data_IF_410910138590
#
_entry.id   IF_410910138590
#
_cell.length_a   1.000
_cell.length_b   1.000
_cell.length_c   1.000
_cell.angle_alpha   90.00
_cell.angle_beta   90.00
_cell.angle_gamma   90.00
#
_symmetry.space_group_name_H-M   'P 1'
#
loop_
_entity.id
_entity.type
_entity.pdbx_description
1 polymer ?
#
# COMPACT_ATOMS: atom_id res chain seq x y z
N UNK A 1 4.36 -8.40 -10.92
CA UNK A 1 2.97 -7.54 -11.24
C UNK A 1 3.00 -6.66 -12.21
N UNK A 2 3.53 -7.15 -13.99
CA UNK A 2 4.56 -5.84 -14.65
C UNK A 2 3.77 -4.86 -15.00
N UNK A 3 2.76 -4.77 -15.16
CA UNK A 3 1.71 -3.44 -15.47
C UNK A 3 1.92 -2.15 -14.20
N UNK A 4 1.51 -3.17 -12.99
CA UNK A 4 1.38 -2.50 -11.58
C UNK A 4 3.24 -1.75 -11.04
N UNK A 5 4.30 -2.96 -11.20
CA UNK A 5 5.61 -2.15 -11.39
C UNK A 5 5.64 -1.37 -12.19
N UNK A 6 5.18 -1.26 -13.73
CA UNK A 6 5.43 -0.31 -14.54
C UNK A 6 4.92 1.00 -13.95
N UNK A 7 3.66 1.26 -13.43
CA UNK A 7 3.01 2.16 -12.96
C UNK A 7 3.73 2.91 -12.15
N UNK A 8 4.03 2.04 -10.80
CA UNK A 8 4.53 2.41 -9.64
C UNK A 8 6.45 3.24 -9.76
N UNK A 9 6.77 2.67 -10.68
CA UNK A 9 7.95 3.21 -11.28
C UNK A 9 8.12 4.34 -12.04
N UNK A 10 7.18 4.73 -12.67
CA UNK A 10 6.52 5.91 -13.36
C UNK A 10 6.50 7.29 -12.42
N UNK A 11 5.50 6.92 -11.48
CA UNK A 11 4.73 7.33 -10.66
C UNK A 11 6.23 8.01 -9.94
N UNK A 12 7.01 6.96 -9.76
CA UNK A 12 8.12 7.66 -8.42
C UNK A 12 9.14 8.42 -9.17
N UNK A 13 8.64 8.51 -10.85
CA UNK A 13 9.69 9.32 -11.38
C UNK A 13 9.81 10.94 -11.35
N UNK A 14 8.21 10.76 -10.94
CA UNK A 14 7.56 12.54 -10.95
C UNK A 14 7.42 13.00 -9.52
N UNK A 15 7.43 12.10 -8.76
CA UNK A 15 7.65 11.96 -7.15
C UNK A 15 8.07 13.29 -6.34
N UNK A 16 8.56 14.12 -5.70
CA UNK A 16 9.68 14.99 -4.85
C UNK A 16 10.47 14.07 -4.68
N UNK A 17 10.23 12.98 -3.98
CA UNK A 17 10.86 11.91 -2.65
C UNK A 17 10.37 10.68 -2.84
N UNK A 18 10.14 10.02 -4.04
CA UNK A 18 9.62 8.94 -3.88
C UNK A 18 10.35 8.10 -2.39
N UNK A 19 9.44 7.19 -2.09
CA UNK A 19 9.67 5.82 -1.16
C UNK A 19 8.97 5.17 -2.49
N UNK A 20 9.63 4.20 -3.58
CA UNK A 20 8.93 2.95 -4.11
C UNK A 20 9.44 2.05 -3.64
N UNK A 21 8.08 1.27 -3.17
CA UNK A 21 8.36 -0.42 -2.49
C UNK A 21 7.62 -1.09 -3.66
N UNK A 22 8.06 -2.14 -4.31
CA UNK A 22 7.60 -3.02 -5.40
C UNK A 22 8.93 -4.70 -5.06
N UNK A 23 8.00 -5.40 -5.86
CA UNK A 23 7.90 -6.65 -5.69
C UNK A 23 8.40 -6.96 -4.29
N UNK A 24 9.43 -7.99 -3.52
CA UNK A 24 9.29 -8.36 -2.43
C UNK A 24 9.57 -7.59 -1.84
N UNK A 25 10.04 -6.09 -2.04
CA UNK A 25 9.60 -5.01 -0.84
C UNK A 25 8.32 -4.74 -0.48
N UNK A 26 7.54 -4.76 -1.21
CA UNK A 26 6.14 -4.23 -1.17
C UNK A 26 5.39 -5.34 0.18
N UNK A 27 6.18 -5.46 1.34
CA UNK A 27 5.73 -6.27 2.20
C UNK A 27 4.32 -4.99 3.17
N UNK A 28 3.80 -5.54 3.90
CA UNK A 28 2.74 -5.09 5.06
C UNK A 28 3.27 -4.33 5.76
N UNK A 29 4.34 -4.56 6.71
CA UNK A 29 5.18 -3.81 7.30
C UNK A 29 5.77 -2.99 6.73
N UNK A 30 6.62 -2.79 5.47
CA UNK A 30 7.16 -1.98 4.95
C UNK A 30 6.25 -0.63 4.37
N UNK A 31 4.85 -1.42 4.05
CA UNK A 31 3.95 -0.28 3.67
C UNK A 31 3.30 0.41 4.73
N UNK A 32 3.35 -0.32 5.99
CA UNK A 32 2.74 0.21 6.88
C UNK A 32 3.79 1.39 7.65
N UNK A 33 5.17 0.88 7.59
CA UNK A 33 6.15 1.52 8.26
C UNK A 33 6.05 3.35 7.40
N UNK A 34 5.47 3.38 6.26
CA UNK A 34 5.84 4.24 4.93
C UNK A 34 5.17 4.90 5.43
N UNK A 35 3.48 4.59 5.19
CA UNK A 35 2.23 5.05 5.91
C UNK A 35 2.29 6.09 6.91
N UNK A 36 2.59 5.94 8.00
CA UNK A 36 3.00 6.36 9.35
C UNK A 36 3.37 7.71 8.96
N UNK A 37 3.60 8.23 8.10
CA UNK A 37 4.73 9.58 7.74
C UNK A 37 4.58 10.28 6.40
N UNK A 38 4.02 9.07 5.46
CA UNK A 38 3.95 9.57 4.29
C UNK A 38 2.71 10.64 3.91
N UNK A 39 2.96 11.93 3.14
CA UNK A 39 2.11 12.74 3.10
C UNK A 39 1.23 12.62 1.50
N UNK A 40 1.53 11.44 0.63
CA UNK A 40 1.08 10.90 -0.44
C UNK A 40 1.22 9.41 -0.91
N UNK A 41 0.52 8.39 -0.84
CA UNK A 41 0.52 7.31 -1.27
C UNK A 41 -0.02 6.92 -2.21
N UNK A 42 0.70 5.77 -3.04
CA UNK A 42 -0.22 5.72 -4.25
C UNK A 42 0.30 4.10 -4.41
N UNK A 43 -0.76 3.15 -4.52
CA UNK A 43 -1.32 1.94 -4.67
C UNK A 43 -1.41 1.32 -6.16
N UNK A 44 -0.36 0.37 -6.85
CA UNK A 44 -0.84 -0.16 -7.67
C UNK A 44 -0.65 -1.37 -7.36
N UNK A 45 -1.67 -2.60 -7.84
CA UNK A 45 -1.54 -3.54 -7.24
C UNK A 45 -2.80 -4.64 -7.49
N UNK A 46 -3.22 -5.71 -7.18
CA UNK A 46 -4.73 -6.70 -6.78
C UNK A 46 -4.59 -6.43 -5.80
N UNK A 47 -6.58 -6.30 -5.09
CA UNK A 47 -7.46 -6.27 -4.14
C UNK A 47 -7.87 -7.46 -4.40
N UNK A 48 -8.40 -8.16 -3.03
CA UNK A 48 -8.96 -9.09 -2.43
C UNK A 48 -9.95 -8.56 -1.79
N UNK A 49 -11.74 -8.61 -2.99
CA UNK A 49 -12.56 -7.98 -2.97
C UNK A 49 -13.69 -8.93 -1.90
N UNK A 50 -14.18 -8.96 -0.96
CA UNK A 50 -14.63 -9.38 0.16
C UNK A 50 -16.32 -8.97 0.50
N UNK A 51 -17.58 -8.83 -0.71
CA UNK A 51 -18.37 -7.78 -0.55
C UNK A 51 -19.12 -7.94 1.00
N UNK A 52 -19.05 -8.95 1.40
CA UNK A 52 -20.41 -9.06 2.73
C UNK A 52 -19.27 -8.81 3.80
N UNK A 53 -17.86 -8.35 3.85
CA UNK A 53 -17.31 -8.17 4.76
C UNK A 53 -15.89 -6.73 4.53
N UNK A 54 -16.91 -5.99 4.58
CA UNK A 54 -15.95 -4.68 3.63
C UNK A 54 -14.76 -4.28 4.62
N UNK A 55 -15.03 -4.56 5.59
CA UNK A 55 -13.59 -4.61 6.50
C UNK A 55 -12.10 -5.83 6.37
N UNK A 56 -12.49 -6.67 5.42
CA UNK A 56 -11.90 -7.85 5.07
C UNK A 56 -11.51 -7.92 3.27
N UNK A 57 -11.54 -6.55 2.87
CA UNK A 57 -11.50 -6.23 1.74
C UNK A 57 -10.00 -5.95 1.75
N UNK A 58 -8.61 -6.17 1.02
CA UNK A 58 -7.55 -6.20 1.55
C UNK A 58 -6.83 -5.62 -0.41
N UNK A 59 -5.61 -4.76 0.56
CA UNK A 59 -4.69 -4.76 -0.64
C UNK A 59 -3.51 -5.88 -0.78
N UNK A 60 -3.23 -6.40 -1.68
CA UNK A 60 -2.45 -7.64 -2.14
C UNK A 60 -1.14 -7.05 -1.68
N UNK A 61 -0.37 -7.90 -0.42
CA UNK A 61 0.99 -7.18 -0.62
C UNK A 61 2.00 -8.44 -0.25
N UNK A 62 3.31 -8.47 -0.49
CA UNK A 62 4.17 -9.56 -0.75
C UNK A 62 4.14 -9.80 1.08
N UNK A 63 3.86 -11.55 1.31
CA UNK A 63 4.02 -12.17 2.45
C UNK A 63 5.67 -12.07 3.19
N UNK A 64 5.92 -11.75 4.36
CA UNK A 64 7.03 -11.59 5.27
C UNK A 64 6.82 -12.68 6.52
N UNK A 65 7.65 -12.60 7.07
CA UNK A 65 7.71 -13.30 8.67
C UNK A 65 7.03 -12.96 9.43
N UNK A 66 6.29 -11.34 9.47
CA UNK A 66 5.18 -10.90 10.44
C UNK A 66 3.95 -11.37 10.20
N UNK A 67 3.87 -10.82 8.55
CA UNK A 67 2.49 -10.52 8.08
C UNK A 67 2.11 -11.07 7.09
N UNK A 68 1.00 -11.71 6.76
CA UNK A 68 0.30 -12.70 5.92
C UNK A 68 0.12 -11.88 4.11
N UNK A 69 0.26 -10.72 4.11
CA UNK A 69 0.59 -10.33 2.45
C UNK A 69 -1.35 -9.76 1.92
N UNK A 70 -1.28 -9.19 3.09
CA UNK A 70 -2.82 -8.98 3.44
C UNK A 70 -3.56 -7.71 3.69
N UNK A 71 -3.15 -6.43 3.40
CA UNK A 71 -3.43 -5.04 4.00
C UNK A 71 -4.85 -4.76 3.79
N UNK A 72 -5.51 -5.14 5.06
CA UNK A 72 -7.10 -5.28 5.15
C UNK A 72 -7.53 -3.86 5.59
N UNK A 73 -8.51 -3.25 5.28
CA UNK A 73 -9.29 -2.31 5.48
C UNK A 73 -8.95 -1.48 7.17
N UNK A 74 -9.52 -2.87 7.96
CA UNK A 74 -9.43 -2.97 9.40
C UNK A 74 -8.04 -2.35 9.83
N UNK A 75 -7.24 -2.48 9.24
CA UNK A 75 -6.00 -2.39 9.78
C UNK A 75 -5.31 -1.16 9.60
N UNK A 76 -5.77 -0.38 7.75
CA UNK A 76 -5.94 0.80 7.58
C UNK A 76 -6.79 2.25 8.65
N UNK A 77 -8.03 1.23 8.88
CA UNK A 77 -8.61 2.38 10.02
C UNK A 77 -8.15 2.47 11.49
N UNK A 78 -7.02 1.29 11.96
CA UNK A 78 -6.14 1.28 12.93
C UNK A 78 -5.26 2.71 12.98
N UNK A 79 -4.79 3.25 11.83
CA UNK A 79 -3.69 4.09 11.56
C UNK A 79 -4.00 5.45 11.70
N UNK A 80 -2.90 6.20 12.40
CA UNK A 80 -2.36 7.91 12.53
C UNK A 80 -2.19 7.98 10.72
N UNK A 81 -3.25 8.02 10.14
CA UNK A 81 -3.27 8.58 8.70
C UNK A 81 -3.25 10.31 8.40
N UNK A 82 -3.36 10.81 9.71
CA UNK A 82 -3.31 12.76 9.96
C UNK A 82 -2.64 13.67 8.75
N UNK A 83 -1.40 12.73 8.79
CA UNK A 83 -0.47 13.22 7.52
C UNK A 83 -0.48 13.05 6.16
N UNK A 84 -1.79 12.27 5.86
CA UNK A 84 -1.86 11.97 4.59
C UNK A 84 -2.43 12.67 3.93
N UNK A 85 -2.63 13.51 2.52
CA UNK A 85 -3.56 14.10 2.14
C UNK A 85 -4.25 13.13 0.71
N UNK A 86 -5.74 13.18 0.29
CA UNK A 86 -5.89 13.10 -0.78
C UNK A 86 -5.65 13.39 -1.56
N UNK A 87 -5.11 13.23 -3.10
CA UNK A 87 -4.31 13.98 -4.26
C UNK A 87 -5.66 14.24 -4.93
N UNK A 88 -6.31 15.45 -4.81
CA UNK A 88 -7.05 15.76 -5.46
C UNK A 88 -7.07 15.83 -7.49
#
# INVERSE_FOLDING_TARGET
MPHAEAEGAEIAKIAPDPKYLGGAGATEEAIATELATAKHFHFAGHTHLVPNAPMRVALMCTEDLEDDGRLEVRELFGMDLSQCEMAC
#
